data_IF_665481183937
#
_entry.id   IF_665481183937
#
_cell.length_a   1.000
_cell.length_b   1.000
_cell.length_c   1.000
_cell.angle_alpha   90.00
_cell.angle_beta   90.00
_cell.angle_gamma   90.00
#
_symmetry.space_group_name_H-M   'P 1'
#
loop_
_entity.id
_entity.type
_entity.pdbx_description
1 polymer ?
#
# COMPACT_ATOMS: atom_id res chain seq x y z
N UNK A 1 -6.44 15.06 3.22
CA UNK A 1 -5.77 16.14 4.19
C UNK A 1 -6.05 15.65 5.65
N UNK A 2 -7.27 15.95 6.01
CA UNK A 2 -8.02 15.63 7.63
C UNK A 2 -7.00 14.35 8.28
N UNK A 3 -6.98 12.84 7.70
CA UNK A 3 -6.31 12.09 7.85
C UNK A 3 -4.95 11.72 8.17
N UNK A 4 -4.21 12.96 7.43
CA UNK A 4 -2.91 12.74 7.06
C UNK A 4 -2.33 13.52 8.67
N UNK A 5 -3.31 14.67 8.84
CA UNK A 5 -2.88 15.79 10.00
C UNK A 5 -3.31 14.91 11.28
N UNK A 6 -4.29 14.22 11.31
CA UNK A 6 -4.72 13.33 12.56
C UNK A 6 -4.50 12.47 13.09
N UNK A 7 -3.43 11.66 11.87
CA UNK A 7 -3.44 10.07 12.39
C UNK A 7 -2.27 9.27 11.66
N UNK A 8 -1.71 10.33 10.42
CA UNK A 8 -0.37 9.70 9.85
C UNK A 8 0.84 10.21 10.17
N UNK A 9 0.77 11.69 10.29
CA UNK A 9 2.00 12.82 10.51
C UNK A 9 2.26 12.80 12.01
N UNK A 10 1.07 12.31 13.06
CA UNK A 10 1.83 12.35 14.58
C UNK A 10 2.26 11.16 14.92
N UNK A 11 1.71 10.28 14.66
CA UNK A 11 2.66 8.85 14.16
C UNK A 11 3.68 8.70 14.21
N UNK A 12 4.09 9.21 12.91
CA UNK A 12 5.25 9.05 11.93
C UNK A 12 6.47 10.10 13.22
N UNK A 13 5.85 10.97 13.26
CA UNK A 13 6.60 12.35 14.48
C UNK A 13 6.89 11.35 15.47
N UNK A 14 5.91 10.48 16.02
CA UNK A 14 6.52 9.89 17.54
C UNK A 14 7.39 9.13 17.14
N UNK A 15 7.29 8.12 16.07
CA UNK A 15 8.52 7.52 15.23
C UNK A 15 9.66 7.64 15.28
N UNK A 16 10.08 8.65 14.65
CA UNK A 16 11.05 9.44 14.63
C UNK A 16 11.91 9.93 15.58
N UNK A 17 11.02 10.17 16.53
CA UNK A 17 10.83 10.53 17.77
C UNK A 17 12.06 9.27 18.78
N UNK A 18 11.16 8.44 18.91
CA UNK A 18 11.58 7.55 19.46
C UNK A 18 13.23 6.78 18.92
N UNK A 19 13.03 6.69 17.57
CA UNK A 19 13.90 6.41 16.98
C UNK A 19 15.79 7.19 17.18
N UNK A 20 15.29 8.64 16.98
CA UNK A 20 16.25 9.68 17.58
C UNK A 20 16.60 9.39 18.70
N UNK A 21 15.86 9.30 20.15
CA UNK A 21 16.11 8.88 20.98
C UNK A 21 17.01 7.66 21.31
N UNK A 22 16.62 6.56 20.63
CA UNK A 22 18.09 5.60 20.10
C UNK A 22 19.41 5.73 19.80
N UNK A 23 19.17 6.66 18.54
CA UNK A 23 20.33 6.92 18.15
C UNK A 23 21.61 7.84 18.74
N UNK A 24 20.47 8.69 19.06
CA UNK A 24 21.37 9.60 20.70
C UNK A 24 21.92 8.64 21.64
N UNK A 25 21.27 8.19 22.40
CA UNK A 25 22.26 6.71 23.04
C UNK A 25 23.59 6.36 22.95
N UNK A 26 23.04 5.26 21.16
CA UNK A 26 23.97 4.52 20.36
C UNK A 26 25.31 5.42 21.06
N UNK A 27 25.05 6.78 20.67
CA UNK A 27 26.29 8.26 19.86
C UNK A 27 26.48 8.29 21.10
N UNK A 28 25.87 8.36 22.24
CA UNK A 28 26.44 8.54 23.85
C UNK A 28 27.56 7.78 24.11
N UNK A 29 27.03 6.41 23.88
CA UNK A 29 27.45 4.89 24.37
C UNK A 29 29.00 5.44 23.62
N UNK A 30 29.21 5.11 22.02
CA UNK A 30 29.95 5.24 21.18
C UNK A 30 31.31 6.58 21.77
N UNK A 31 30.66 7.70 22.15
CA UNK A 31 31.63 9.01 22.50
C UNK A 31 32.22 8.99 23.73
N UNK A 32 31.62 8.27 24.87
CA UNK A 32 31.61 7.63 26.07
C UNK A 32 32.86 6.32 26.17
N UNK A 33 32.62 5.43 25.08
CA UNK A 33 34.08 4.46 24.99
C UNK A 33 35.13 5.03 24.35
N UNK A 34 34.90 5.61 23.42
CA UNK A 34 35.89 6.28 22.59
C UNK A 34 36.83 6.89 23.22
N UNK A 35 36.12 7.80 24.40
CA UNK A 35 37.11 8.38 25.15
C UNK A 35 37.89 8.07 25.73
N UNK A 36 37.60 7.23 26.27
CA UNK A 36 37.84 5.51 27.64
C UNK A 36 39.50 5.12 26.35
N UNK A 37 39.50 4.44 25.19
CA UNK A 37 40.38 4.45 24.16
C UNK A 37 40.44 5.02 23.19
N UNK A 38 41.61 6.04 23.20
CA UNK A 38 41.88 6.58 21.96
C UNK A 38 42.69 5.75 21.08
N UNK A 39 43.23 4.65 21.36
CA UNK A 39 43.68 4.01 20.27
C UNK A 39 42.93 2.62 19.52
N UNK A 40 42.75 2.04 18.64
CA UNK A 40 42.71 1.17 17.99
C UNK A 40 42.17 -0.09 18.98
N UNK A 41 41.07 -0.57 19.92
CA UNK A 41 41.13 -1.86 20.44
C UNK A 41 39.74 -2.49 20.11
N UNK A 42 39.46 -3.73 19.64
CA UNK A 42 38.67 -4.71 19.05
C UNK A 42 38.50 -5.78 20.22
N UNK A 43 37.32 -6.48 20.29
CA UNK A 43 37.59 -8.02 21.47
C UNK A 43 36.87 -8.58 20.61
N UNK A 44 37.47 -9.92 19.94
CA UNK A 44 36.97 -11.03 19.23
C UNK A 44 37.20 -12.22 19.83
N UNK A 45 36.36 -12.99 20.56
CA UNK A 45 35.96 -13.98 20.76
C UNK A 45 36.66 -14.26 22.08
N UNK A 46 36.63 -12.68 22.82
CA UNK A 46 36.99 -13.00 24.13
C UNK A 46 38.55 -12.35 24.19
N UNK A 47 39.43 -12.35 23.25
CA UNK A 47 40.73 -11.58 22.65
C UNK A 47 40.53 -10.28 22.53
N UNK A 48 41.69 -9.30 23.51
CA UNK A 48 41.76 -8.18 22.72
C UNK A 48 42.66 -8.07 21.77
N UNK A 49 42.74 -7.67 20.52
CA UNK A 49 43.20 -6.70 19.82
C UNK A 49 43.44 -5.23 19.62
N UNK A 50 44.69 -4.99 19.19
CA UNK A 50 45.35 -3.81 19.43
C UNK A 50 45.54 -3.09 18.37
N UNK A 51 46.08 -4.29 17.46
CA UNK A 51 46.52 -4.45 15.58
C UNK A 51 45.32 -4.62 14.70
N UNK A 52 45.21 -3.63 13.78
CA UNK A 52 43.87 -4.26 13.14
C UNK A 52 44.10 -5.45 12.07
N UNK A 53 45.41 -5.31 11.39
CA UNK A 53 46.18 -6.97 11.06
C UNK A 53 45.16 -8.01 11.32
N UNK A 54 45.77 -8.20 13.05
CA UNK A 54 45.44 -9.62 13.65
C UNK A 54 43.88 -9.55 14.02
N UNK A 55 43.22 -8.62 14.07
CA UNK A 55 42.00 -7.95 13.88
C UNK A 55 40.67 -8.74 12.40
N UNK A 56 41.52 -8.38 11.82
CA UNK A 56 41.31 -8.18 10.17
C UNK A 56 41.15 -9.79 10.12
N UNK A 57 42.23 -10.88 10.50
CA UNK A 57 42.52 -11.72 10.23
C UNK A 57 41.33 -13.11 11.33
N UNK A 58 41.21 -12.61 12.00
CA UNK A 58 40.06 -12.86 13.39
C UNK A 58 38.66 -12.43 12.07
N UNK A 59 37.97 -11.67 11.68
CA UNK A 59 36.66 -11.56 10.54
C UNK A 59 37.43 -12.21 9.32
N UNK A 60 38.18 -12.35 9.06
CA UNK A 60 38.05 -13.36 8.04
C UNK A 60 37.71 -14.78 8.22
N UNK A 61 38.05 -15.27 9.08
CA UNK A 61 37.68 -16.96 9.98
C UNK A 61 36.25 -16.72 10.41
N UNK A 62 35.84 -15.57 10.80
CA UNK A 62 34.15 -15.84 10.75
C UNK A 62 33.37 -15.64 9.84
N UNK A 63 33.99 -14.80 8.78
CA UNK A 63 33.52 -14.72 7.31
C UNK A 63 33.54 -16.26 6.98
N UNK A 64 34.27 -16.65 6.77
CA UNK A 64 34.78 -17.93 6.35
C UNK A 64 33.47 -18.73 6.72
N UNK A 65 33.59 -18.94 8.14
CA UNK A 65 32.77 -19.82 8.82
C UNK A 65 31.33 -19.50 8.58
N UNK A 66 30.36 -18.18 8.63
CA UNK A 66 29.36 -17.68 8.51
C UNK A 66 29.02 -17.95 6.89
N UNK A 67 30.08 -17.80 6.31
CA UNK A 67 29.51 -18.21 4.77
C UNK A 67 28.79 -19.72 4.79
N UNK A 68 29.95 -20.51 5.58
CA UNK A 68 30.05 -22.00 5.35
C UNK A 68 28.69 -22.82 6.53
N UNK A 69 28.35 -21.97 7.30
CA UNK A 69 27.22 -22.02 7.74
C UNK A 69 26.06 -21.48 7.79
N UNK A 70 25.98 -21.03 6.84
CA UNK A 70 24.82 -19.74 6.76
C UNK A 70 24.76 -19.08 7.86
N UNK A 71 24.90 -19.21 8.84
CA UNK A 71 24.39 -19.29 10.62
C UNK A 71 25.08 -17.56 10.63
N UNK A 72 24.95 -16.56 11.27
CA UNK A 72 25.27 -15.41 12.04
C UNK A 72 26.54 -15.85 13.04
N UNK A 73 27.75 -15.07 13.11
CA UNK A 73 28.37 -15.88 13.82
C UNK A 73 28.83 -14.29 14.69
N UNK A 74 28.81 -14.52 15.83
CA UNK A 74 29.24 -13.37 16.77
C UNK A 74 30.91 -12.91 17.08
N UNK A 75 30.89 -12.01 16.55
CA UNK A 75 32.25 -11.71 16.39
C UNK A 75 33.15 -11.57 17.18
N UNK A 76 32.75 -10.42 18.81
CA UNK A 76 32.53 -9.66 20.14
C UNK A 76 32.39 -8.38 19.89
N UNK A 77 33.11 -6.93 20.59
CA UNK A 77 32.64 -5.97 20.69
C UNK A 77 33.89 -5.37 20.35
N UNK A 78 33.05 -3.94 20.01
CA UNK A 78 34.04 -2.77 19.44
C UNK A 78 33.32 -1.30 20.35
N UNK A 79 34.01 -0.40 20.93
CA UNK A 79 33.59 0.33 21.43
C UNK A 79 32.00 0.36 22.57
N UNK A 80 32.10 -1.17 23.21
CA UNK A 80 31.24 -1.37 23.84
C UNK A 80 29.60 -2.14 22.75
N UNK A 81 30.06 -2.16 22.15
CA UNK A 81 28.33 -2.74 20.83
C UNK A 81 29.13 -3.88 20.53
N UNK A 82 28.18 -4.46 20.26
CA UNK A 82 27.77 -6.57 20.16
C UNK A 82 28.48 -6.28 18.72
N UNK A 83 28.78 -7.03 18.40
CA UNK A 83 29.68 -7.06 16.67
C UNK A 83 29.27 -8.46 16.11
N UNK A 84 28.21 -9.04 14.95
CA UNK A 84 28.11 -9.95 14.39
C UNK A 84 28.17 -10.15 12.91
N UNK A 85 28.42 -11.37 12.49
CA UNK A 85 29.33 -11.18 10.89
C UNK A 85 27.61 -11.88 10.52
N UNK A 86 27.12 -11.63 9.53
CA UNK A 86 25.38 -12.61 8.97
C UNK A 86 25.97 -12.25 7.47
N UNK A 87 25.16 -13.25 6.73
CA UNK A 87 25.29 -13.84 5.38
C UNK A 87 24.41 -12.23 4.86
N UNK A 88 25.35 -11.71 3.72
CA UNK A 88 24.66 -10.75 3.12
C UNK A 88 23.43 -11.44 2.61
N UNK A 89 21.89 -10.38 2.79
CA UNK A 89 20.58 -11.21 2.08
C UNK A 89 20.58 -10.43 0.42
N UNK A 90 21.89 -9.22 0.39
CA UNK A 90 21.40 -9.04 -1.03
C UNK A 90 22.59 -9.48 -2.15
N UNK A 91 23.45 -10.57 -2.05
CA UNK A 91 24.72 -11.17 -1.95
C UNK A 91 23.76 -12.74 -3.09
N UNK A 92 24.01 -11.69 -4.31
CA UNK A 92 23.55 -12.75 -5.49
C UNK A 92 24.42 -14.08 -5.38
N UNK A 93 23.88 -15.28 -5.18
CA UNK A 93 24.02 -16.54 -4.91
C UNK A 93 24.82 -17.21 -6.82
N UNK A 94 24.45 -16.53 -7.50
CA UNK A 94 24.07 -16.87 -8.54
C UNK A 94 25.52 -15.96 -9.52
N UNK A 95 25.91 -14.81 -9.33
CA UNK A 95 27.28 -14.45 -10.00
C UNK A 95 28.49 -14.60 -8.51
N UNK A 96 29.28 -15.36 -8.83
CA UNK A 96 30.52 -15.65 -8.34
C UNK A 96 31.49 -14.37 -8.15
N UNK A 97 31.17 -13.76 -8.89
CA UNK A 97 31.64 -11.83 -8.79
C UNK A 97 31.59 -11.44 -7.56
N UNK A 98 30.59 -11.21 -6.54
CA UNK A 98 30.15 -10.78 -5.11
C UNK A 98 31.42 -11.03 -4.21
N UNK A 99 32.66 -10.19 -4.30
CA UNK A 99 33.40 -10.67 -2.96
C UNK A 99 32.83 -9.73 -1.81
N UNK A 100 31.52 -9.44 -1.66
CA UNK A 100 31.22 -9.23 -0.37
C UNK A 100 29.44 -10.32 -0.10
N UNK A 101 30.21 -11.80 0.18
CA UNK A 101 29.30 -12.58 0.86
C UNK A 101 28.44 -12.19 2.41
N UNK A 102 29.07 -11.74 2.97
CA UNK A 102 28.84 -11.69 4.38
C UNK A 102 28.56 -9.36 4.80
N UNK A 103 28.03 -8.98 5.94
CA UNK A 103 27.60 -8.14 6.13
C UNK A 103 28.57 -7.69 8.10
N UNK A 104 28.68 -7.39 7.88
CA UNK A 104 29.12 -6.57 9.71
C UNK A 104 27.82 -5.99 10.10
N UNK A 105 27.25 -6.41 11.36
CA UNK A 105 26.55 -5.84 12.16
C UNK A 105 26.94 -5.28 13.06
N UNK A 106 26.49 -4.51 13.83
CA UNK A 106 26.96 -3.41 15.03
C UNK A 106 25.19 -3.43 16.08
N UNK A 107 25.24 -4.18 16.77
CA UNK A 107 24.18 -4.14 18.04
C UNK A 107 24.33 -2.85 18.85
N UNK A 108 23.88 -1.58 18.50
CA UNK A 108 23.34 -0.67 19.98
C UNK A 108 21.66 -0.99 20.42
N UNK A 109 21.02 0.41 20.57
CA UNK A 109 19.65 0.27 20.78
C UNK A 109 19.41 0.24 19.27
N UNK A 110 19.92 1.20 18.21
CA UNK A 110 19.17 0.56 16.77
C UNK A 110 20.68 -0.60 15.92
N UNK A 111 20.67 -0.86 14.67
CA UNK A 111 21.26 -1.55 14.61
C UNK A 111 22.16 -0.97 13.43
N UNK A 112 23.29 -1.40 13.06
CA UNK A 112 24.01 -0.58 11.78
C UNK A 112 24.91 -1.72 11.23
N UNK A 113 24.79 -1.21 9.68
CA UNK A 113 25.09 -2.55 8.83
C UNK A 113 26.26 -2.04 8.06
N UNK A 114 27.03 -2.99 7.56
CA UNK A 114 27.60 -2.65 6.20
C UNK A 114 28.42 -3.96 5.88
N UNK A 115 28.66 -3.60 4.07
CA UNK A 115 29.08 -5.23 3.39
C UNK A 115 30.64 -5.30 3.93
N UNK A 116 31.18 -5.94 3.90
CA UNK A 116 32.54 -6.69 4.50
C UNK A 116 33.14 -7.74 3.14
N UNK A 117 34.32 -7.13 2.89
CA UNK A 117 34.79 -8.34 1.63
C UNK A 117 35.80 -9.29 2.13
N UNK A 118 36.03 -9.97 1.22
CA UNK A 118 36.97 -11.74 1.49
C UNK A 118 38.41 -11.50 1.51
N UNK A 119 38.79 -10.58 1.04
CA UNK A 119 40.55 -10.05 0.40
C UNK A 119 41.09 -9.02 1.25
N UNK A 120 40.11 -8.24 1.70
CA UNK A 120 40.85 -6.94 2.92
C UNK A 120 40.54 -7.10 4.33
N UNK A 121 40.94 -7.80 4.92
CA UNK A 121 40.77 -7.78 6.59
C UNK A 121 40.80 -6.44 7.25
N UNK A 122 42.03 -5.53 6.72
CA UNK A 122 42.31 -4.78 7.79
C UNK A 122 40.94 -3.46 7.16
N UNK A 123 40.91 -3.91 5.96
CA UNK A 123 39.63 -2.69 5.25
C UNK A 123 38.03 -3.05 5.62
N UNK A 124 37.72 -4.50 6.16
CA UNK A 124 37.05 -4.79 7.06
C UNK A 124 36.80 -4.18 8.64
N UNK A 125 37.96 -3.83 9.34
CA UNK A 125 38.10 -3.66 10.41
C UNK A 125 37.93 -1.98 10.43
N UNK A 126 38.54 -1.34 8.96
CA UNK A 126 37.67 -0.18 9.48
C UNK A 126 36.04 0.43 8.40
N UNK A 127 36.04 -0.43 8.14
CA UNK A 127 34.25 -0.32 7.99
C UNK A 127 33.50 -0.81 9.28
N UNK A 128 34.14 -0.97 10.10
CA UNK A 128 33.29 -1.45 11.65
C UNK A 128 33.61 -0.27 12.41
N UNK A 129 34.98 0.44 12.29
CA UNK A 129 34.75 1.40 12.80
C UNK A 129 33.93 2.66 12.15
N UNK A 130 33.93 2.78 10.65
CA UNK A 130 32.84 3.50 10.35
C UNK A 130 31.84 3.44 10.76
N UNK A 131 31.41 2.30 10.81
CA UNK A 131 30.01 1.70 11.52
C UNK A 131 29.39 2.87 12.90
N UNK A 132 30.21 2.62 13.78
CA UNK A 132 30.34 3.41 14.95
C UNK A 132 30.84 4.73 15.32
N UNK A 133 31.35 5.27 14.05
CA UNK A 133 31.91 6.45 14.41
C UNK A 133 31.22 7.44 13.47
N UNK A 134 30.70 6.91 11.98
CA UNK A 134 30.02 7.53 10.60
C UNK A 134 29.10 7.40 10.50
N UNK A 135 28.72 6.16 10.59
CA UNK A 135 26.79 5.74 10.19
C UNK A 135 26.23 6.32 11.69
N UNK A 136 26.42 6.17 12.46
CA UNK A 136 25.82 6.38 13.92
C UNK A 136 25.17 8.24 13.83
N UNK A 137 26.34 8.53 13.66
CA UNK A 137 25.98 9.94 13.35
C UNK A 137 25.36 10.17 12.26
N UNK A 138 25.40 9.61 10.84
CA UNK A 138 24.80 9.94 9.63
C UNK A 138 23.08 9.33 9.82
N UNK A 139 23.12 8.50 10.88
CA UNK A 139 21.62 8.36 10.97
C UNK A 139 20.85 8.83 11.99
N UNK A 140 21.83 9.54 12.78
CA UNK A 140 21.62 10.74 14.03
C UNK A 140 20.84 11.99 12.98
N UNK A 141 21.64 12.38 12.09
CA UNK A 141 21.57 13.45 11.38
C UNK A 141 20.05 13.14 10.52
N UNK A 142 20.29 12.10 9.99
CA UNK A 142 18.93 11.90 8.95
C UNK A 142 17.80 11.83 9.88
N UNK A 143 17.58 10.59 10.86
CA UNK A 143 16.18 11.35 11.86
C UNK A 143 15.95 12.82 12.74
N UNK A 144 16.67 13.39 12.52
CA UNK A 144 16.80 14.88 12.61
C UNK A 144 16.24 15.33 11.35
N UNK A 145 16.56 15.57 10.44
CA UNK A 145 15.70 16.02 9.13
C UNK A 145 14.65 15.48 8.97
N UNK A 146 14.85 13.87 8.96
CA UNK A 146 12.62 13.63 8.70
C UNK A 146 12.00 14.03 9.93
N UNK A 147 12.36 14.32 11.50
CA UNK A 147 11.44 14.48 12.22
C UNK A 147 10.78 16.42 11.89
N UNK A 148 12.06 17.03 11.57
CA UNK A 148 12.03 18.44 11.22
C UNK A 148 10.88 18.42 10.08
N UNK A 149 11.47 18.09 8.61
CA UNK A 149 10.19 17.56 8.09
C UNK A 149 9.13 17.11 7.98
N UNK A 150 8.52 16.12 8.79
CA UNK A 150 7.46 15.58 9.53
C UNK A 150 6.83 16.29 10.29
N UNK A 151 7.40 17.62 11.26
CA UNK A 151 6.66 18.36 11.97
C UNK A 151 5.81 19.92 10.55
N UNK A 152 7.14 19.83 10.04
CA UNK A 152 6.59 21.00 9.11
C UNK A 152 5.44 20.62 8.45
N UNK A 153 5.06 19.58 7.33
CA UNK A 153 4.63 19.05 6.66
C UNK A 153 3.13 18.47 7.43
N UNK A 154 3.33 18.39 9.21
CA UNK A 154 1.71 18.74 10.19
C UNK A 154 1.39 19.84 10.37
N UNK A 155 2.38 20.66 9.87
CA UNK A 155 1.69 22.54 10.75
C UNK A 155 0.93 23.02 9.08
N UNK A 156 1.61 22.41 7.89
CA UNK A 156 0.74 22.51 6.51
C UNK A 156 -0.02 22.23 6.34
N UNK A 157 -0.06 20.72 6.46
CA UNK A 157 -1.70 20.23 6.80
C UNK A 157 -2.80 20.95 7.64
N UNK A 158 -2.20 21.26 8.95
CA UNK A 158 -3.47 22.03 9.34
C UNK A 158 -3.46 23.28 9.12
N UNK A 159 -2.79 23.95 8.91
CA UNK A 159 -2.83 25.10 7.87
C UNK A 159 -3.67 25.05 6.95
N UNK A 160 -3.75 24.31 5.94
CA UNK A 160 -4.53 24.11 4.67
C UNK A 160 -5.97 23.58 5.13
N UNK A 161 -6.00 22.73 6.54
CA UNK A 161 -7.41 22.28 6.54
C UNK A 161 -8.65 23.65 7.36
N UNK A 162 -7.44 24.35 7.94
CA UNK A 162 -8.69 25.77 8.11
C UNK A 162 -8.93 26.58 7.47
N UNK A 163 -8.22 26.07 5.83
CA UNK A 163 -8.26 27.27 4.49
C UNK A 163 -9.82 26.59 3.56
N UNK A 164 -10.52 27.69 3.73
CA UNK A 164 -12.12 26.81 3.08
C UNK A 164 -11.76 26.42 1.80
N UNK A 165 -12.31 25.44 1.50
CA UNK A 165 -11.97 24.37 -0.02
C UNK A 165 -12.34 25.71 -1.19
N UNK A 166 -11.79 25.39 -1.77
CA UNK A 166 -11.52 27.05 -2.71
C UNK A 166 -12.91 26.50 -3.37
N UNK A 167 -12.76 25.13 -4.36
CA UNK A 167 -14.65 24.99 -4.88
C UNK A 167 -15.83 24.31 -3.92
N UNK A 168 -15.84 24.90 -3.07
CA UNK A 168 -17.18 24.88 -1.79
C UNK A 168 -18.13 25.22 -2.41
N UNK A 169 -18.28 26.34 -3.25
CA UNK A 169 -19.33 26.66 -3.45
C UNK A 169 -19.83 26.14 -5.24
N UNK A 170 -18.95 25.92 -5.29
CA UNK A 170 -18.89 25.47 -6.78
C UNK A 170 -19.82 23.10 -6.64
N UNK A 171 -19.05 22.83 -5.33
CA UNK A 171 -19.63 21.45 -4.79
C UNK A 171 -21.09 21.68 -4.68
N UNK A 172 -21.22 22.33 -4.02
CA UNK A 172 -22.62 22.66 -3.15
C UNK A 172 -23.59 22.85 -4.14
N UNK A 173 -23.46 24.10 -5.02
CA UNK A 173 -24.13 23.80 -6.14
C UNK A 173 -24.41 22.80 -7.32
N UNK A 174 -23.11 21.91 -7.65
CA UNK A 174 -23.77 20.89 -8.26
C UNK A 174 -24.06 19.88 -7.48
N UNK A 175 -24.16 19.41 -6.06
CA UNK A 175 -24.47 19.02 -5.23
C UNK A 175 -25.94 19.18 -5.43
N UNK A 176 -26.42 20.49 -5.08
CA UNK A 176 -28.02 20.83 -5.43
C UNK A 176 -28.15 20.56 -6.83
N UNK A 177 -27.58 20.69 -7.69
CA UNK A 177 -28.63 20.32 -9.31
C UNK A 177 -28.14 18.83 -9.12
N UNK A 178 -27.80 18.06 -8.76
CA UNK A 178 -27.70 16.53 -8.70
C UNK A 178 -28.84 16.25 -7.99
N UNK A 179 -29.12 16.95 -6.84
CA UNK A 179 -29.74 16.37 -5.69
C UNK A 179 -31.71 16.71 -6.94
N UNK A 180 -31.28 18.07 -6.95
CA UNK A 180 -32.88 18.57 -7.71
C UNK A 180 -33.03 17.01 -9.40
N UNK A 181 -31.74 16.98 -10.53
CA UNK A 181 -32.39 15.99 -11.18
C UNK A 181 -32.19 14.38 -10.67
N UNK A 182 -32.06 14.01 -9.30
CA UNK A 182 -32.36 12.86 -8.77
C UNK A 182 -33.88 13.15 -8.06
N UNK A 183 -33.82 14.16 -7.90
CA UNK A 183 -35.57 14.28 -7.50
C UNK A 183 -36.63 14.29 -8.60
N UNK A 184 -36.33 14.89 -9.59
CA UNK A 184 -36.68 14.82 -10.83
C UNK A 184 -36.87 13.78 -11.50
N UNK A 185 -35.73 12.31 -11.58
CA UNK A 185 -35.72 11.23 -12.08
C UNK A 185 -36.96 10.30 -11.36
N UNK A 186 -36.42 10.76 -10.07
CA UNK A 186 -37.22 9.71 -8.33
C UNK A 186 -39.27 10.28 -8.73
N UNK A 187 -39.43 11.68 -9.19
CA UNK A 187 -40.56 11.85 -9.17
C UNK A 187 -41.15 11.54 -10.94
N UNK A 188 -40.32 11.38 -11.68
CA UNK A 188 -41.06 10.78 -12.74
C UNK A 188 -41.02 9.50 -12.98
N UNK A 189 -40.37 8.33 -11.55
CA UNK A 189 -40.98 6.74 -11.87
C UNK A 189 -41.87 7.17 -10.67
N UNK A 190 -42.27 8.16 -10.13
CA UNK A 190 -43.58 8.02 -9.12
C UNK A 190 -44.43 8.00 -9.53
N UNK A 191 -44.70 8.40 -10.65
CA UNK A 191 -46.16 9.06 -11.80
C UNK A 191 -46.90 7.83 -12.06
N UNK A 192 -45.74 6.73 -12.61
CA UNK A 192 -46.36 5.73 -12.87
C UNK A 192 -47.07 4.17 -12.01
N UNK A 193 -48.00 4.98 -11.51
CA UNK A 193 -48.97 3.54 -11.10
C UNK A 193 -48.98 2.37 -12.06
N UNK A 194 -48.35 1.72 -12.75
CA UNK A 194 -48.18 0.68 -12.69
C UNK A 194 -48.00 -0.57 -12.05
N UNK A 195 -49.38 -0.90 -11.72
CA UNK A 195 -49.42 -2.25 -10.98
C UNK A 195 -49.67 -3.30 -12.12
N UNK A 196 -48.41 -4.44 -11.92
CA UNK A 196 -47.92 -5.59 -12.48
C UNK A 196 -49.16 -6.37 -12.71
N UNK A 197 -49.53 -6.82 -13.89
CA UNK A 197 -50.33 -7.88 -13.71
C UNK A 197 -49.93 -9.39 -14.19
N UNK A 198 -48.85 -9.23 -14.29
CA UNK A 198 -47.91 -10.32 -13.77
C UNK A 198 -46.35 -10.09 -13.86
N UNK A 199 -45.97 -11.73 -13.09
CA UNK A 199 -44.23 -11.24 -13.15
C UNK A 199 -43.61 -12.90 -13.58
N UNK A 200 -42.62 -12.53 -14.15
CA UNK A 200 -42.05 -13.43 -14.64
C UNK A 200 -40.51 -13.78 -14.43
N UNK A 201 -40.33 -14.99 -13.52
CA UNK A 201 -38.54 -14.95 -13.04
C UNK A 201 -37.79 -15.37 -14.31
N UNK A 202 -36.73 -15.10 -14.59
CA UNK A 202 -36.00 -15.82 -15.50
C UNK A 202 -34.12 -15.44 -14.86
N UNK A 203 -33.52 -16.27 -15.52
CA UNK A 203 -32.12 -16.43 -14.95
C UNK A 203 -31.91 -15.81 -16.35
N UNK A 204 -30.17 -14.95 -15.93
CA UNK A 204 -29.71 -14.08 -16.97
C UNK A 204 -28.02 -14.43 -16.16
N UNK A 205 -27.08 -14.83 -17.13
CA UNK A 205 -25.67 -14.82 -16.37
C UNK A 205 -25.55 -15.34 -14.62
N UNK A 206 -26.18 -16.42 -14.60
CA UNK A 206 -26.37 -16.86 -13.29
C UNK A 206 -27.00 -15.74 -12.10
N UNK A 207 -27.32 -14.63 -12.65
CA UNK A 207 -28.68 -13.72 -11.78
C UNK A 207 -29.86 -14.19 -11.87
N UNK A 208 -30.89 -13.87 -10.95
CA UNK A 208 -32.28 -13.79 -11.09
C UNK A 208 -32.56 -12.24 -11.18
N UNK A 209 -33.55 -12.36 -12.17
CA UNK A 209 -34.02 -11.09 -12.51
C UNK A 209 -35.97 -11.68 -12.57
N UNK A 210 -36.51 -10.59 -12.30
CA UNK A 210 -38.17 -10.46 -12.57
C UNK A 210 -38.37 -9.58 -14.24
N UNK A 211 -39.25 -9.87 -14.46
CA UNK A 211 -39.83 -9.17 -15.36
C UNK A 211 -41.39 -9.22 -14.70
N UNK A 212 -41.94 -7.70 -14.89
CA UNK A 212 -42.61 -7.14 -14.38
C UNK A 212 -43.82 -6.69 -15.91
N UNK A 213 -44.83 -7.22 -15.83
CA UNK A 213 -45.66 -6.75 -17.00
C UNK A 213 -46.93 -6.37 -16.70
N UNK A 214 -47.07 -5.27 -17.98
CA UNK A 214 -48.55 -5.27 -17.53
C UNK A 214 -48.79 -4.59 -18.84
N UNK A 215 -50.60 -3.99 -18.49
CA UNK A 215 -50.97 -2.95 -19.77
C UNK A 215 -51.70 -1.57 -19.28
N UNK A 216 -51.38 -0.92 -20.09
CA UNK A 216 -51.97 0.59 -20.04
C UNK A 216 -52.88 1.38 -21.07
N UNK A 217 -53.06 1.97 -21.08
CA UNK A 217 -54.44 2.55 -22.09
C UNK A 217 -53.66 2.47 -23.14
N UNK A 218 -52.45 2.22 -23.87
CA UNK A 218 -51.75 2.78 -25.18
C UNK A 218 -50.94 1.47 -25.32
N UNK A 219 -50.35 0.63 -24.46
CA UNK A 219 -49.70 -0.57 -24.86
C UNK A 219 -49.21 -1.26 -23.49
N UNK A 220 -48.66 -2.48 -23.93
CA UNK A 220 -48.39 -3.37 -22.94
C UNK A 220 -46.59 -3.20 -22.54
N UNK A 221 -46.54 -3.10 -21.33
CA UNK A 221 -45.07 -2.98 -20.66
C UNK A 221 -44.26 -4.01 -20.02
N UNK A 222 -43.51 -3.92 -19.97
CA UNK A 222 -42.36 -5.26 -19.17
C UNK A 222 -41.12 -3.76 -18.79
N UNK A 223 -41.23 -4.30 -17.59
CA UNK A 223 -39.78 -3.51 -16.40
C UNK A 223 -39.26 -4.77 -16.09
N UNK A 224 -37.77 -4.89 -16.29
CA UNK A 224 -37.14 -6.15 -15.45
C UNK A 224 -36.23 -5.64 -14.27
N UNK A 225 -36.37 -6.40 -13.25
CA UNK A 225 -35.95 -5.88 -11.87
C UNK A 225 -35.15 -6.79 -11.44
N UNK A 226 -33.81 -6.27 -11.10
CA UNK A 226 -32.85 -7.43 -9.83
C UNK A 226 -33.61 -8.13 -8.95
N UNK A 227 -33.10 -9.08 -8.21
CA UNK A 227 -33.85 -9.99 -6.76
C UNK A 227 -34.15 -8.80 -5.76
N UNK A 228 -33.06 -7.89 -5.69
CA UNK A 228 -33.38 -6.44 -4.95
C UNK A 228 -34.55 -5.85 -5.12
N UNK A 229 -35.47 -5.72 -6.20
CA UNK A 229 -36.48 -4.88 -6.76
C UNK A 229 -35.65 -3.47 -7.82
N UNK A 230 -34.45 -3.58 -7.70
CA UNK A 230 -33.40 -2.41 -8.86
C UNK A 230 -34.31 -2.25 -10.20
N UNK A 231 -34.72 -1.58 -10.83
CA UNK A 231 -35.19 -1.45 -11.90
C UNK A 231 -33.75 -1.53 -13.07
N UNK A 232 -33.63 -2.56 -14.04
CA UNK A 232 -32.90 -2.78 -14.80
C UNK A 232 -32.62 -2.41 -15.88
N UNK A 233 -34.19 -2.41 -16.46
CA UNK A 233 -34.49 -2.19 -17.73
C UNK A 233 -35.97 -2.07 -17.61
N UNK A 234 -36.47 -1.31 -18.83
CA UNK A 234 -38.00 -0.83 -19.14
C UNK A 234 -38.02 -0.63 -20.77
N UNK A 235 -39.68 -1.07 -20.91
CA UNK A 235 -39.72 -0.90 -22.60
C UNK A 235 -40.48 0.65 -22.56
N UNK A 236 -40.92 0.94 -21.64
CA UNK A 236 -41.50 2.39 -21.81
C UNK A 236 -40.60 3.54 -21.78
N UNK A 237 -39.52 3.55 -21.59
CA UNK A 237 -38.44 4.75 -21.72
C UNK A 237 -37.14 4.13 -22.24
N UNK A 238 -36.66 5.33 -23.07
CA UNK A 238 -35.52 5.17 -23.67
C UNK A 238 -34.36 5.35 -22.65
N UNK A 239 -34.71 4.73 -21.42
CA UNK A 239 -33.45 5.17 -20.29
C UNK A 239 -32.51 3.72 -20.89
N UNK A 240 -32.64 3.06 -21.64
CA UNK A 240 -31.12 1.88 -21.97
C UNK A 240 -30.52 1.50 -23.75
N UNK A 241 -31.14 3.25 -24.42
CA UNK A 241 -30.94 3.19 -25.97
C UNK A 241 -31.29 1.52 -26.74
N UNK A 242 -32.43 0.75 -25.61
CA UNK A 242 -32.96 -0.04 -27.19
C UNK A 242 -34.02 0.85 -28.36
N UNK A 243 -33.83 0.36 -29.37
CA UNK A 243 -34.67 0.78 -30.57
C UNK A 243 -36.23 0.08 -30.06
N UNK A 244 -36.46 0.52 -30.73
CA UNK A 244 -38.64 0.07 -30.86
C UNK A 244 -38.41 -1.44 -30.87
N UNK A 245 -37.88 -1.77 -32.37
CA UNK A 245 -37.80 -3.62 -32.68
C UNK A 245 -36.70 -4.12 -31.87
N UNK A 246 -35.89 -3.61 -30.50
CA UNK A 246 -35.12 -4.27 -29.80
C UNK A 246 -35.85 -4.31 -28.43
N UNK A 247 -36.53 -3.42 -28.30
CA UNK A 247 -37.62 -3.45 -27.34
C UNK A 247 -38.81 -4.46 -27.41
N UNK A 248 -39.33 -4.47 -28.93
CA UNK A 248 -40.31 -5.74 -28.75
C UNK A 248 -39.54 -7.07 -28.80
N UNK A 249 -38.31 -7.43 -29.24
CA UNK A 249 -37.61 -8.50 -29.10
C UNK A 249 -37.20 -8.75 -28.07
N UNK A 250 -37.40 -8.06 -27.11
CA UNK A 250 -36.97 -8.27 -25.60
C UNK A 250 -38.46 -8.71 -25.11
N UNK A 251 -39.68 -7.75 -25.22
CA UNK A 251 -41.16 -8.32 -24.88
C UNK A 251 -40.69 -9.67 -25.32
N UNK A 252 -40.71 -9.77 -26.35
CA UNK A 252 -41.00 -11.48 -26.99
C UNK A 252 -40.43 -12.66 -26.53
N UNK A 253 -39.15 -12.36 -26.29
CA UNK A 253 -38.12 -13.32 -25.20
C UNK A 253 -38.48 -13.42 -23.60
N UNK A 254 -39.14 -12.38 -23.04
CA UNK A 254 -39.64 -12.29 -21.77
C UNK A 254 -40.68 -13.13 -21.83
N UNK A 255 -41.52 -12.95 -22.60
CA UNK A 255 -42.93 -13.21 -22.57
C UNK A 255 -42.99 -15.30 -22.39
N UNK A 256 -41.92 -15.49 -23.63
CA UNK A 256 -41.74 -16.69 -23.50
C UNK A 256 -40.58 -17.56 -22.78
N UNK A 257 -40.72 -16.77 -21.73
CA UNK A 257 -39.91 -17.51 -20.60
C UNK A 257 -38.20 -17.69 -20.54
N UNK A 258 -38.32 -16.80 -21.59
CA UNK A 258 -36.03 -16.83 -21.82
C UNK A 258 -36.06 -18.17 -22.55
N UNK A 259 -36.84 -18.80 -23.22
CA UNK A 259 -36.63 -19.97 -23.43
C UNK A 259 -36.86 -19.84 -25.03
N UNK A 260 -36.51 -18.62 -26.05
CA UNK A 260 -36.00 -18.55 -27.41
C UNK A 260 -34.23 -18.60 -28.10
N UNK A 261 -34.08 -18.92 -28.90
CA UNK A 261 -32.78 -19.52 -29.67
C UNK A 261 -31.78 -17.90 -29.12
N UNK A 262 -30.37 -18.71 -28.59
CA UNK A 262 -29.82 -18.46 -27.47
C UNK A 262 -28.50 -17.41 -28.45
N UNK A 263 -28.62 -17.04 -29.53
CA UNK A 263 -27.79 -16.53 -30.51
C UNK A 263 -27.98 -15.49 -30.41
N UNK A 264 -29.34 -14.87 -30.60
CA UNK A 264 -29.57 -13.34 -31.06
C UNK A 264 -30.17 -12.92 -29.78
N UNK A 265 -30.44 -13.52 -28.64
CA UNK A 265 -30.90 -12.72 -27.60
C UNK A 265 -29.84 -12.13 -26.35
N UNK A 266 -28.72 -13.60 -26.88
CA UNK A 266 -27.39 -12.94 -26.29
C UNK A 266 -26.64 -11.25 -26.13
N UNK A 267 -27.31 -10.71 -27.36
CA UNK A 267 -26.91 -9.56 -28.05
C UNK A 267 -27.70 -8.50 -27.26
N UNK A 268 -28.76 -8.54 -27.32
CA UNK A 268 -30.05 -8.00 -26.83
C UNK A 268 -29.55 -8.23 -25.23
N UNK A 269 -29.49 -8.81 -24.40
CA UNK A 269 -29.57 -8.82 -22.65
C UNK A 269 -27.56 -8.46 -22.72
N UNK A 270 -27.02 -8.03 -23.27
CA UNK A 270 -25.49 -7.84 -23.23
C UNK A 270 -25.53 -5.84 -23.59
N UNK A 271 -26.17 -5.30 -24.22
CA UNK A 271 -27.00 -4.32 -24.48
C UNK A 271 -27.84 -3.93 -22.92
N UNK A 272 -28.03 -4.42 -22.41
CA UNK A 272 -28.85 -4.24 -20.80
C UNK A 272 -27.97 -4.21 -19.54
N UNK A 273 -26.44 -4.73 -20.04
CA UNK A 273 -25.33 -4.32 -18.58
C UNK A 273 -25.01 -3.06 -19.02
N UNK A 274 -25.59 -2.57 -17.70
CA UNK A 274 -24.75 -0.96 -17.19
C UNK A 274 -23.44 -1.01 -17.65
N UNK A 275 -23.62 0.13 -18.28
CA UNK A 275 -22.41 1.16 -18.72
C UNK A 275 -21.66 0.86 -17.62
N UNK A 276 -20.58 0.58 -17.01
CA UNK A 276 -19.33 0.56 -16.46
C UNK A 276 -19.23 2.26 -16.06
N UNK A 277 -19.86 3.45 -15.51
CA UNK A 277 -19.28 4.49 -15.39
C UNK A 277 -17.93 4.69 -15.41
N UNK A 278 -16.86 4.97 -16.72
CA UNK A 278 -15.45 4.91 -16.53
C UNK A 278 -15.50 6.49 -15.40
N UNK A 279 -14.77 6.39 -14.29
CA UNK A 279 -14.43 7.60 -13.41
C UNK A 279 -13.04 7.62 -13.78
#
# INVERSE_FOLDING_TARGET
MQELAEKILPKQITQYSELLTKARNDMSKYQKNQALNKEFEMTIGGVRYDKRENAGEQIAVAMAKCTATGEPIELGTYHGFKVTIERNPSANTFFELDNKPCIAVLHGELTYSCDIATDNGVGNVRRIENLAGIQINQKLCSLEEQLEKANKDLSEAQQNMLKPFEHGQELAEKTKRLEYVNAQLSGNSQNKNHTPESAIEFRFHNNKYQALIGTNEKSEWCDVVSKGGKLIASSDTKIYNLSEKESDQFRSYVFNGGKTDTSKNNSLLEKLKPKALKL
#
